data_IF_167468065449
#
_entry.id   IF_167468065449
#
_cell.length_a   1.000
_cell.length_b   1.000
_cell.length_c   1.000
_cell.angle_alpha   90.00
_cell.angle_beta   90.00
_cell.angle_gamma   90.00
#
_symmetry.space_group_name_H-M   'P 1'
#
loop_
_entity.id
_entity.type
_entity.pdbx_description
1 polymer ?
#
# COMPACT_ATOMS: atom_id res chain seq x y z
N UNK A 1 30.37 5.79 15.56
CA UNK A 1 29.28 4.42 15.50
C UNK A 1 28.56 4.01 14.74
N UNK A 2 28.14 4.66 13.62
CA UNK A 2 27.65 4.20 12.81
C UNK A 2 28.30 4.44 11.23
N UNK A 3 29.57 5.04 11.40
CA UNK A 3 30.80 5.35 10.78
C UNK A 3 30.93 3.58 9.92
N UNK A 4 31.33 3.53 8.60
CA UNK A 4 32.08 2.07 8.54
C UNK A 4 33.36 1.64 9.11
N UNK A 5 33.45 0.48 9.68
CA UNK A 5 35.14 0.16 9.86
C UNK A 5 36.07 0.78 9.54
N UNK A 6 36.10 0.95 7.91
CA UNK A 6 37.28 0.93 7.80
C UNK A 6 37.16 2.89 7.62
N UNK A 7 36.43 3.55 8.11
CA UNK A 7 36.28 4.78 9.25
C UNK A 7 36.59 5.30 10.30
N UNK A 8 37.11 3.83 11.22
CA UNK A 8 36.92 3.72 12.69
C UNK A 8 35.84 3.92 13.40
N UNK A 9 34.77 3.71 12.24
CA UNK A 9 33.33 3.41 13.22
C UNK A 9 33.54 1.84 13.71
N UNK A 10 32.27 1.49 14.17
CA UNK A 10 32.22 -0.05 14.82
C UNK A 10 31.54 -1.13 13.51
N UNK A 11 31.70 -0.49 12.22
CA UNK A 11 30.44 -1.31 11.10
C UNK A 11 28.94 -1.41 11.79
N UNK A 12 28.51 -0.85 12.35
CA UNK A 12 27.06 -1.13 12.85
C UNK A 12 25.82 -0.54 11.16
N UNK A 13 25.74 -1.16 10.57
CA UNK A 13 24.52 -0.58 9.69
C UNK A 13 23.40 -0.02 11.04
N UNK A 14 22.73 1.18 10.62
CA UNK A 14 22.06 2.48 11.30
C UNK A 14 20.98 0.95 12.00
N UNK A 15 20.85 0.94 13.21
CA UNK A 15 20.05 0.18 13.98
C UNK A 15 18.62 0.10 13.98
N UNK A 16 18.26 1.53 14.18
CA UNK A 16 16.86 1.65 13.58
C UNK A 16 15.76 1.52 12.04
N UNK A 17 16.95 1.11 11.06
CA UNK A 17 16.67 0.55 9.63
C UNK A 17 16.48 -0.53 10.05
N UNK A 18 17.12 -1.48 10.76
CA UNK A 18 17.11 -2.97 11.34
C UNK A 18 15.97 -3.58 12.32
N UNK A 19 15.69 -2.47 13.18
CA UNK A 19 14.88 -2.54 14.19
C UNK A 19 13.05 -2.04 13.19
N UNK A 20 13.67 -1.12 12.41
CA UNK A 20 11.98 -0.68 11.55
C UNK A 20 11.55 -2.11 10.93
N UNK A 21 13.03 -2.48 10.16
CA UNK A 21 12.64 -3.68 9.01
C UNK A 21 11.98 -5.00 10.25
N UNK A 22 12.61 -5.50 10.77
CA UNK A 22 11.84 -6.00 12.03
C UNK A 22 10.70 -5.97 12.39
N UNK A 23 10.22 -4.81 12.61
CA UNK A 23 9.12 -4.39 13.20
C UNK A 23 7.94 -4.64 12.10
N UNK A 24 8.72 -3.85 10.81
CA UNK A 24 7.99 -4.44 9.06
C UNK A 24 7.64 -6.13 9.00
N UNK A 25 8.54 -6.85 9.22
CA UNK A 25 8.33 -8.49 9.23
C UNK A 25 7.05 -9.04 10.07
N UNK A 26 7.09 -8.14 11.38
CA UNK A 26 6.07 -8.85 12.23
C UNK A 26 4.45 -8.12 11.91
N UNK A 27 4.13 -7.10 11.09
CA UNK A 27 3.32 -6.61 10.42
C UNK A 27 3.01 -7.44 9.49
N UNK A 28 4.05 -7.88 8.72
CA UNK A 28 3.87 -8.98 7.62
C UNK A 28 3.16 -10.12 7.70
N UNK A 29 4.02 -10.58 8.87
CA UNK A 29 3.24 -11.94 9.70
C UNK A 29 1.65 -11.73 10.18
N UNK A 30 1.37 -10.69 10.44
CA UNK A 30 -0.14 -10.35 10.86
C UNK A 30 -0.96 -10.40 9.27
N UNK A 31 -0.02 -10.25 8.81
CA UNK A 31 -0.84 -9.77 7.38
C UNK A 31 -1.12 -11.01 6.55
N UNK A 32 0.06 -11.97 6.88
CA UNK A 32 0.04 -13.30 5.26
C UNK A 32 -0.06 -14.45 6.20
N UNK A 33 -0.46 -14.63 7.95
CA UNK A 33 -0.60 -15.89 8.60
C UNK A 33 -1.57 -15.42 10.03
N UNK A 34 -2.82 -15.02 9.01
CA UNK A 34 -3.52 -14.54 10.22
C UNK A 34 -4.09 -15.57 10.83
N UNK A 35 -4.00 -16.97 11.19
CA UNK A 35 -4.26 -17.87 11.84
C UNK A 35 -3.01 -17.97 12.84
N UNK A 36 -2.25 -17.82 12.75
CA UNK A 36 -1.37 -17.35 14.01
C UNK A 36 -1.73 -16.82 14.90
N UNK A 37 -1.08 -17.58 16.23
CA UNK A 37 -1.59 -16.79 17.78
C UNK A 37 -1.46 -15.47 17.57
N UNK A 38 -0.36 -14.73 17.65
CA UNK A 38 0.24 -13.60 16.91
C UNK A 38 -0.58 -12.93 16.13
N UNK A 39 -0.99 -12.98 15.00
CA UNK A 39 -1.69 -12.38 13.92
C UNK A 39 -3.71 -12.43 15.20
N UNK A 40 -3.82 -13.38 15.59
CA UNK A 40 -5.47 -13.69 15.93
C UNK A 40 -5.35 -12.51 17.78
N UNK A 41 -4.77 -13.04 18.34
CA UNK A 41 -4.70 -11.93 19.35
C UNK A 41 -4.59 -10.56 19.07
N UNK A 42 -3.08 -9.88 18.24
CA UNK A 42 -3.37 -8.87 17.61
C UNK A 42 -4.98 -8.21 17.04
N UNK A 43 -5.25 -8.64 16.44
CA UNK A 43 -6.60 -8.59 15.98
C UNK A 43 -8.40 -8.76 16.71
N UNK A 44 -8.10 -9.58 17.65
CA UNK A 44 -8.98 -9.30 18.92
C UNK A 44 -8.84 -8.42 19.51
N UNK A 45 -7.84 -7.58 19.96
CA UNK A 45 -7.24 -6.21 20.41
C UNK A 45 -7.45 -5.03 20.06
N UNK A 46 -6.71 -5.31 19.13
CA UNK A 46 -6.65 -3.63 18.32
C UNK A 46 -7.31 -3.56 17.04
N UNK A 47 -8.18 -4.53 16.30
CA UNK A 47 -8.51 -4.94 15.33
C UNK A 47 -9.61 -5.56 15.19
N UNK A 48 -10.70 -5.69 16.01
CA UNK A 48 -11.34 -7.22 15.40
C UNK A 48 -12.64 -7.20 14.75
N UNK A 49 -12.62 -5.98 14.56
CA UNK A 49 -13.80 -5.53 13.09
C UNK A 49 -13.31 -5.15 11.97
N UNK A 50 -11.91 -4.72 12.09
CA UNK A 50 -11.28 -4.12 10.90
C UNK A 50 -10.25 -4.85 10.25
N UNK A 51 -9.27 -4.48 9.41
CA UNK A 51 -8.48 -4.58 8.50
C UNK A 51 -6.69 -4.51 9.07
N UNK A 52 -5.78 -4.99 9.49
CA UNK A 52 -4.83 -4.54 10.15
C UNK A 52 -4.07 -2.91 9.23
N UNK A 53 -4.06 -2.91 8.03
CA UNK A 53 -3.76 -1.95 7.48
C UNK A 53 -4.87 -0.50 7.81
N UNK A 54 -6.35 -1.06 8.15
CA UNK A 54 -6.75 0.18 8.64
C UNK A 54 -6.79 0.74 10.06
N UNK A 55 -6.01 -0.40 10.79
CA UNK A 55 -6.05 -0.42 12.22
C UNK A 55 -5.30 0.98 13.02
N UNK A 56 -6.04 1.98 13.98
CA UNK A 56 -5.44 2.72 13.88
C UNK A 56 -5.29 2.47 15.54
N UNK A 57 -4.50 3.73 16.44
CA UNK A 57 -3.60 3.26 17.64
C UNK A 57 -5.19 4.14 18.62
N UNK A 58 -5.86 3.38 19.15
CA UNK A 58 -6.94 3.71 20.07
C UNK A 58 -6.01 4.64 21.48
N UNK A 59 -6.47 5.34 22.33
CA UNK A 59 -6.29 5.84 23.70
C UNK A 59 -5.62 4.69 24.41
N UNK A 60 -3.97 5.36 24.87
CA UNK A 60 -3.40 4.11 25.23
C UNK A 60 -2.74 2.65 24.90
N UNK A 61 -2.24 2.82 23.75
CA UNK A 61 -2.28 1.81 23.08
C UNK A 61 -0.74 1.34 23.88
N UNK A 62 -0.65 -0.27 23.72
CA UNK A 62 0.86 -0.79 24.17
C UNK A 62 1.71 -0.51 23.31
N UNK A 63 2.68 -0.01 24.08
CA UNK A 63 4.01 -0.35 23.34
C UNK A 63 4.62 -1.24 22.05
N UNK A 64 4.25 -2.27 22.07
CA UNK A 64 3.98 -3.22 21.24
C UNK A 64 3.27 -2.80 20.00
N UNK A 65 2.03 -2.52 20.68
CA UNK A 65 1.37 -2.16 19.22
C UNK A 65 1.64 -1.09 18.61
N UNK A 66 2.28 0.58 19.20
CA UNK A 66 2.88 1.26 18.52
C UNK A 66 4.11 0.80 17.98
N UNK A 67 4.85 -0.19 18.45
CA UNK A 67 5.90 -0.38 17.06
C UNK A 67 5.77 -1.08 15.82
N UNK A 68 4.49 -2.14 16.29
CA UNK A 68 3.90 -3.00 14.80
C UNK A 68 3.40 -1.70 14.09
N UNK A 69 2.72 -0.47 14.27
CA UNK A 69 1.92 0.82 13.55
C UNK A 69 3.19 1.26 12.67
N UNK A 70 4.16 1.64 13.87
CA UNK A 70 5.30 2.25 13.16
C UNK A 70 6.14 1.37 11.95
N UNK A 71 6.41 -0.28 12.52
CA UNK A 71 6.65 -0.82 11.21
C UNK A 71 5.95 -1.03 9.69
N UNK A 72 4.15 -1.15 10.61
CA UNK A 72 3.37 -1.26 9.19
C UNK A 72 3.40 -0.15 7.95
N UNK A 73 3.95 1.40 8.61
CA UNK A 73 4.05 2.20 7.57
C UNK A 73 5.47 2.10 6.82
N UNK A 74 6.37 1.37 6.95
CA UNK A 74 7.15 1.16 6.25
C UNK A 74 6.60 -0.31 4.95
N UNK A 75 5.62 -0.93 5.51
CA UNK A 75 4.72 -2.01 4.80
C UNK A 75 4.49 -0.92 3.56
N UNK A 76 3.11 -0.61 4.20
CA UNK A 76 2.59 0.28 3.27
C UNK A 76 3.24 0.88 1.97
N UNK A 77 3.97 1.49 1.98
CA UNK A 77 5.21 1.79 1.60
C UNK A 77 5.69 0.99 0.07
N UNK A 78 5.73 -0.33 0.20
CA UNK A 78 6.00 -1.49 -0.38
C UNK A 78 5.21 -2.77 -0.95
N UNK A 79 3.79 -2.23 -0.22
CA UNK A 79 2.76 -2.93 -0.75
C UNK A 79 2.00 -2.36 -1.87
N UNK A 80 1.51 -3.17 -2.53
CA UNK A 80 0.74 -2.81 -3.49
C UNK A 80 -0.36 -3.26 -3.85
N UNK A 81 -1.47 -2.80 -4.46
CA UNK A 81 -3.26 -3.51 -4.24
C UNK A 81 -3.01 -3.94 -5.87
N UNK A 82 -3.29 -5.84 -5.80
CA UNK A 82 -3.41 -6.26 -6.59
C UNK A 82 -4.57 -6.73 -7.37
N UNK A 83 -4.76 -5.20 -8.04
CA UNK A 83 -6.27 -5.00 -9.05
C UNK A 83 -6.94 -6.72 -9.28
N UNK A 84 -8.17 -6.70 -8.85
CA UNK A 84 -8.78 -7.56 -9.52
C UNK A 84 -10.13 -7.36 -10.03
N UNK A 85 -11.47 -7.40 -9.85
CA UNK A 85 -12.63 -6.01 -10.37
C UNK A 85 -12.32 -5.14 -10.24
N UNK A 86 -11.37 -4.21 -9.32
CA UNK A 86 -11.26 -2.62 -9.16
C UNK A 86 -12.37 -2.27 -8.32
N UNK A 87 -13.29 -3.15 -8.05
CA UNK A 87 -14.27 -2.60 -7.24
C UNK A 87 -13.95 -1.82 -5.54
N UNK A 88 -13.07 -2.60 -5.15
CA UNK A 88 -12.36 -2.37 -3.81
C UNK A 88 -11.01 -1.55 -3.50
N UNK A 89 -10.33 -0.99 -4.80
CA UNK A 89 -9.34 0.19 -4.70
C UNK A 89 -10.08 1.41 -5.58
N UNK A 90 -9.60 2.12 -4.80
CA UNK A 90 -9.92 3.87 -4.95
C UNK A 90 -8.43 4.29 -6.70
N UNK A 91 -9.16 4.83 -7.11
CA UNK A 91 -8.12 5.36 -8.84
C UNK A 91 -7.04 5.63 -7.91
N UNK A 92 -6.85 6.78 -7.03
CA UNK A 92 -5.99 8.01 -6.75
C UNK A 92 -5.52 7.03 -5.56
N UNK A 93 -6.15 7.85 -4.78
CA UNK A 93 -5.33 6.92 -3.34
C UNK A 93 -4.92 5.35 -2.96
N UNK A 94 -5.27 4.69 -4.13
CA UNK A 94 -4.66 3.12 -3.89
C UNK A 94 -3.16 2.97 -4.39
N UNK A 95 -2.17 2.49 -3.77
CA UNK A 95 -0.92 2.01 -4.21
C UNK A 95 -1.34 0.82 -4.80
N UNK A 96 -1.65 1.59 -6.08
CA UNK A 96 -1.74 -0.16 -7.44
C UNK A 96 -0.99 0.16 -8.27
N UNK A 97 -0.73 0.80 -8.75
CA UNK A 97 0.38 1.47 -10.35
C UNK A 97 2.01 1.27 -9.59
N UNK A 98 2.50 0.72 -10.36
CA UNK A 98 4.23 -0.07 -9.95
C UNK A 98 4.86 1.39 -10.39
N UNK A 99 5.43 1.74 -9.37
CA UNK A 99 6.49 2.91 -9.51
C UNK A 99 5.78 4.45 -9.97
N UNK A 100 4.51 4.32 -10.06
CA UNK A 100 3.94 5.80 -9.93
C UNK A 100 3.23 6.20 -8.60
N UNK A 101 3.32 7.44 -8.66
CA UNK A 101 2.37 8.11 -7.44
C UNK A 101 1.50 8.97 -8.50
N UNK A 102 -0.14 8.67 -8.53
CA UNK A 102 -0.88 9.77 -9.33
C UNK A 102 -1.08 10.78 -8.66
N UNK A 103 -0.20 12.02 -8.60
CA UNK A 103 -0.16 12.79 -8.32
C UNK A 103 -0.67 14.51 -9.79
N UNK A 104 -1.30 15.40 -9.31
CA UNK A 104 -1.10 15.93 -10.57
C UNK A 104 0.17 16.59 -11.00
N UNK A 105 0.76 16.44 -12.64
CA UNK A 105 -0.40 17.02 -13.60
C UNK A 105 -0.43 15.47 -14.19
N UNK A 106 -0.56 14.64 -13.93
CA UNK A 106 -0.30 13.26 -14.49
C UNK A 106 -2.08 12.75 -14.59
N UNK A 107 -2.64 13.63 -14.64
CA UNK A 107 -4.08 13.22 -14.26
C UNK A 107 -5.21 15.05 -13.85
N UNK A 108 -6.17 14.80 -14.60
CA UNK A 108 -6.88 16.51 -14.42
C UNK A 108 -7.90 16.52 -13.34
N UNK A 109 -8.16 16.97 -12.09
CA UNK A 109 -9.29 16.38 -11.30
C UNK A 109 -10.39 16.79 -11.73
N UNK A 110 -10.47 18.07 -13.04
CA UNK A 110 -11.79 18.04 -13.03
C UNK A 110 -12.54 17.21 -14.05
N UNK A 111 -11.75 16.45 -14.68
CA UNK A 111 -11.73 15.55 -15.63
C UNK A 111 -12.99 14.00 -15.49
N UNK A 112 -12.14 13.97 -13.84
CA UNK A 112 -12.64 12.98 -13.18
C UNK A 112 -13.92 12.40 -12.51
N UNK A 113 -14.55 11.55 -12.55
CA UNK A 113 -16.24 11.81 -11.97
C UNK A 113 -16.49 12.26 -10.67
N UNK A 114 -17.61 12.95 -10.30
CA UNK A 114 -17.84 13.54 -9.62
C UNK A 114 -16.99 14.73 -8.48
N UNK A 115 -15.78 15.13 -9.33
CA UNK A 115 -14.62 15.73 -9.22
C UNK A 115 -13.83 14.97 -7.81
N UNK A 116 -13.88 14.23 -8.09
CA UNK A 116 -13.28 12.53 -6.64
C UNK A 116 -12.38 11.93 -6.99
N UNK A 117 -12.15 11.25 -6.36
CA UNK A 117 -11.32 9.73 -6.64
C UNK A 117 -12.31 8.35 -6.66
N UNK A 118 -12.65 8.00 -8.13
CA UNK A 118 -13.35 7.06 -8.10
C UNK A 118 -12.55 5.80 -8.04
N UNK A 119 -13.08 4.78 -8.52
CA UNK A 119 -13.06 2.99 -8.32
C UNK A 119 -12.04 3.06 -9.80
N UNK A 120 -10.67 1.61 -9.20
CA UNK A 120 -10.54 1.25 -10.33
C UNK A 120 -11.30 0.52 -11.16
N UNK A 121 -12.16 0.17 -10.81
CA UNK A 121 -13.39 -0.69 -11.62
C UNK A 121 -13.79 0.41 -12.74
N UNK A 122 -13.78 1.67 -12.63
CA UNK A 122 -14.76 2.51 -13.56
C UNK A 122 -13.45 2.18 -15.00
N UNK A 123 -12.00 2.13 -14.62
CA UNK A 123 -11.06 2.18 -15.53
C UNK A 123 -10.73 0.45 -16.30
N UNK A 124 -11.90 0.11 -15.87
CA UNK A 124 -12.35 -1.52 -16.18
C UNK A 124 -13.30 -1.70 -16.85
N UNK A 125 -12.57 -2.20 -18.16
CA UNK A 125 -14.50 -3.10 -19.21
C UNK A 125 -15.03 -3.99 -18.61
N UNK A 126 -15.97 -4.31 -17.83
CA UNK A 126 -16.65 -5.01 -16.87
C UNK A 126 -17.05 -6.32 -18.68
N UNK A 127 -16.87 -7.65 -17.49
CA UNK A 127 -16.83 -8.81 -18.71
C UNK A 127 -15.34 -8.91 -19.68
N UNK A 128 -14.72 -8.04 -19.99
CA UNK A 128 -13.36 -8.28 -21.01
C UNK A 128 -12.25 -8.43 -20.21
N UNK A 129 -12.04 -8.22 -18.93
CA UNK A 129 -10.68 -8.47 -18.87
C UNK A 129 -10.26 -7.88 -19.26
N UNK A 130 -10.05 -6.99 -19.95
CA UNK A 130 -9.13 -5.58 -19.55
C UNK A 130 -9.42 -3.71 -19.84
N UNK A 131 -8.23 -3.18 -19.91
CA UNK A 131 -8.49 -1.74 -19.70
C UNK A 131 -8.89 -1.50 -20.38
N UNK A 132 -10.82 -0.01 -19.99
CA UNK A 132 -10.85 0.82 -20.55
C UNK A 132 -9.88 1.94 -21.36
N UNK A 133 -8.99 1.92 -21.87
CA UNK A 133 -8.42 2.77 -22.65
C UNK A 133 -8.59 4.18 -23.36
N UNK A 134 -9.81 3.94 -23.70
CA UNK A 134 -10.64 5.35 -24.09
C UNK A 134 -10.68 6.16 -22.95
N UNK A 135 -10.91 5.22 -21.79
CA UNK A 135 -11.43 6.43 -20.84
C UNK A 135 -9.52 6.30 -19.76
N UNK A 136 -9.02 5.64 -19.99
CA UNK A 136 -7.59 6.01 -19.18
C UNK A 136 -7.10 7.00 -20.14
N UNK A 137 -7.40 7.40 -21.39
CA UNK A 137 -6.41 8.25 -21.87
C UNK A 137 -7.15 9.44 -21.99
N UNK A 138 -8.41 9.51 -21.60
CA UNK A 138 -8.99 11.08 -21.20
C UNK A 138 -8.89 11.16 -19.74
N UNK A 139 -8.34 10.45 -18.80
CA UNK A 139 -8.28 10.67 -17.27
C UNK A 139 -6.77 10.90 -17.70
N UNK A 140 -5.96 10.50 -17.62
CA UNK A 140 -4.55 10.04 -17.63
C UNK A 140 -3.49 10.94 -19.15
N UNK A 141 -2.66 11.45 -18.31
CA UNK A 141 -1.34 11.36 -19.32
C UNK A 141 -0.88 9.96 -19.81
N UNK A 142 -0.10 10.27 -21.10
CA UNK A 142 0.13 9.45 -21.86
C UNK A 142 1.38 8.47 -21.48
N UNK A 143 2.59 8.72 -20.01
CA UNK A 143 3.22 8.00 -19.44
C UNK A 143 2.41 7.09 -18.40
N UNK A 144 1.43 7.31 -18.02
CA UNK A 144 0.60 6.34 -16.92
C UNK A 144 -0.25 5.58 -17.45
N UNK A 145 -1.04 6.16 -18.68
CA UNK A 145 -2.17 5.20 -19.10
C UNK A 145 -0.88 3.89 -19.51
N UNK A 146 0.12 3.87 -19.80
CA UNK A 146 1.40 3.06 -20.14
C UNK A 146 1.45 1.70 -19.25
N UNK A 147 1.38 3.00 -18.01
CA UNK A 147 2.19 1.99 -16.95
C UNK A 147 1.02 1.03 -16.58
N UNK A 148 -0.02 1.78 -16.28
CA UNK A 148 -1.73 0.96 -16.09
C UNK A 148 -1.74 -0.22 -16.92
N UNK A 149 -1.74 0.04 -18.04
CA UNK A 149 -1.59 -0.83 -19.45
C UNK A 149 -0.96 -2.13 -18.87
N UNK A 150 0.32 -1.67 -18.38
CA UNK A 150 1.09 -2.87 -18.28
C UNK A 150 0.53 -3.87 -17.25
N UNK A 151 -0.46 -3.47 -16.46
CA UNK A 151 -1.18 -4.05 -14.99
C UNK A 151 -1.58 -5.85 -15.95
N UNK A 152 -1.69 -6.56 -15.26
CA UNK A 152 -2.46 -7.82 -16.30
C UNK A 152 -3.56 -7.82 -14.98
N UNK A 153 -5.08 -7.87 -15.80
CA UNK A 153 -6.06 -8.10 -15.06
C UNK A 153 -6.38 -9.75 -14.81
N UNK A 154 -6.97 -10.04 -13.78
CA UNK A 154 -7.29 -11.31 -13.71
C UNK A 154 -8.59 -11.63 -14.87
N UNK A 155 -8.74 -12.92 -15.07
CA UNK A 155 -9.71 -13.66 -16.09
C UNK A 155 -10.73 -14.08 -15.58
#
# INVERSE_FOLDING_TARGET
MCRSKHEGGMGFRQFEHFNLALLAKIGWRILNEPQSLLAQVYKGKYFPRGLFLSAQARSRPSWGWQSILYGRRLLEKGLRWLIGNGQSASLLDSNWIPGAQLDPPCYNPLILPDGGDPLVAEVIRQGEGRWAEDRLSHWFDSPTCKAIMTIPLPR
#
